data_IF_737443789652
#
_entry.id   IF_737443789652
#
_cell.length_a   1.000
_cell.length_b   1.000
_cell.length_c   1.000
_cell.angle_alpha   90.00
_cell.angle_beta   90.00
_cell.angle_gamma   90.00
#
_symmetry.space_group_name_H-M   'P 1'
#
loop_
_entity.id
_entity.type
_entity.pdbx_description
1 polymer ?
#
# COMPACT_ATOMS: atom_id res chain seq x y z
N UNK A 1 22.64 -2.94 -20.82
CA UNK A 1 21.94 -1.87 -19.75
C UNK A 1 20.94 -2.64 -19.17
N UNK A 2 21.52 -3.04 -17.94
CA UNK A 2 20.49 -4.25 -17.22
C UNK A 2 19.46 -3.44 -16.98
N UNK A 3 18.30 -4.09 -16.89
CA UNK A 3 16.98 -3.04 -16.45
C UNK A 3 17.03 -3.27 -15.00
N UNK A 4 16.73 -1.84 -14.78
CA UNK A 4 17.17 -1.14 -12.98
C UNK A 4 15.84 -2.43 -13.04
N UNK A 5 15.59 -2.64 -11.34
CA UNK A 5 14.64 -3.49 -10.90
C UNK A 5 14.31 -2.54 -9.81
N UNK A 6 12.85 -2.27 -10.39
CA UNK A 6 11.99 -1.68 -9.64
C UNK A 6 10.55 -2.47 -8.84
N UNK A 7 11.41 -2.73 -7.36
CA UNK A 7 10.02 -3.18 -6.33
C UNK A 7 8.78 -3.50 -6.64
N UNK A 8 7.71 -4.51 -6.65
CA UNK A 8 6.46 -4.16 -7.12
C UNK A 8 6.34 -4.48 -5.32
N UNK A 9 5.59 -3.31 -4.14
CA UNK A 9 5.23 -3.34 -2.84
C UNK A 9 3.68 -3.72 -2.84
N UNK A 10 3.02 -4.33 -2.21
CA UNK A 10 2.00 -4.54 -1.85
C UNK A 10 1.55 -4.11 -0.17
N UNK A 11 0.73 -3.35 -0.24
CA UNK A 11 0.35 -2.42 0.96
C UNK A 11 -0.95 -2.86 1.66
N UNK A 12 -1.20 -3.26 2.32
CA UNK A 12 -2.77 -3.79 2.86
C UNK A 12 -2.73 -2.15 4.37
N UNK A 13 -3.98 -1.58 3.76
CA UNK A 13 -3.92 -0.66 4.05
C UNK A 13 -5.57 -0.50 4.62
N UNK A 14 -5.81 -0.10 6.35
CA UNK A 14 -6.63 0.01 7.43
C UNK A 14 -7.91 1.08 6.44
N UNK A 15 -8.86 0.50 6.59
CA UNK A 15 -9.96 2.13 5.53
C UNK A 15 -10.12 3.16 6.73
N UNK A 16 -10.49 3.03 8.11
CA UNK A 16 -10.83 4.21 8.64
C UNK A 16 -9.30 4.84 8.74
N UNK A 17 -8.00 4.54 9.40
CA UNK A 17 -6.85 5.25 9.35
C UNK A 17 -5.49 5.17 8.82
N UNK A 18 -5.27 4.80 8.01
CA UNK A 18 -4.18 4.65 6.96
C UNK A 18 -4.17 4.55 5.65
N UNK A 19 -5.46 4.01 5.42
CA UNK A 19 -5.92 4.70 4.06
C UNK A 19 -6.67 6.11 3.76
N UNK A 20 -6.95 6.60 4.95
CA UNK A 20 -7.27 8.02 5.01
C UNK A 20 -6.18 9.02 4.88
N UNK A 21 -5.30 8.57 5.65
CA UNK A 21 -4.13 8.92 5.41
C UNK A 21 -3.23 9.33 4.32
N UNK A 22 -3.16 7.95 3.27
CA UNK A 22 -2.80 8.10 1.83
C UNK A 22 -3.65 8.66 1.31
N UNK A 23 -4.97 9.22 1.29
CA UNK A 23 -5.81 9.89 0.63
C UNK A 23 -5.23 11.29 1.04
N UNK A 24 -4.87 11.75 2.50
CA UNK A 24 -4.67 12.87 2.85
C UNK A 24 -3.28 13.37 2.38
N UNK A 25 -2.62 12.04 2.17
CA UNK A 25 -1.18 12.58 1.81
C UNK A 25 -1.49 12.94 0.23
N UNK A 26 -1.96 12.28 -0.80
CA UNK A 26 -2.22 12.29 -2.30
C UNK A 26 -3.01 14.24 -2.03
N UNK A 27 -3.77 14.32 -1.48
CA UNK A 27 -4.40 15.88 -1.13
C UNK A 27 -3.43 17.26 -0.76
N UNK A 28 -2.37 16.52 0.07
CA UNK A 28 -1.00 17.59 0.42
C UNK A 28 0.23 17.45 -0.65
N UNK A 29 -0.27 16.89 -1.54
CA UNK A 29 0.85 16.66 -2.62
C UNK A 29 2.11 15.79 -2.24
N UNK A 30 2.07 15.02 -0.91
CA UNK A 30 3.31 13.95 -1.10
C UNK A 30 3.72 13.20 -1.72
N UNK A 31 4.70 13.18 -2.32
CA UNK A 31 5.29 12.60 -3.72
C UNK A 31 5.85 11.22 -3.15
N UNK A 32 5.43 10.11 -3.48
CA UNK A 32 5.53 8.84 -3.37
C UNK A 32 6.34 8.11 -4.79
N UNK A 33 6.85 7.30 -4.20
CA UNK A 33 7.41 6.02 -5.09
C UNK A 33 5.99 5.31 -5.88
N UNK A 34 5.94 5.34 -7.09
CA UNK A 34 5.00 4.55 -7.92
C UNK A 34 4.64 2.91 -7.57
N UNK A 35 6.05 2.71 -6.60
CA UNK A 35 5.90 1.23 -6.86
C UNK A 35 4.52 0.71 -5.97
N UNK A 36 4.29 1.30 -4.97
CA UNK A 36 3.30 0.90 -3.78
C UNK A 36 1.88 0.53 -4.26
N UNK A 37 1.55 -0.82 -3.96
CA UNK A 37 -0.12 -0.91 -4.79
C UNK A 37 -0.98 -1.03 -3.51
N UNK A 38 -1.79 -0.41 -3.17
CA UNK A 38 -2.89 -0.38 -1.80
C UNK A 38 -3.42 -1.56 -2.02
N UNK A 39 -3.67 -1.79 -1.14
CA UNK A 39 -5.07 -3.28 -0.72
C UNK A 39 -5.96 -2.71 0.24
N UNK A 40 -7.12 -1.76 -0.24
CA UNK A 40 -7.80 -1.44 0.91
C UNK A 40 -8.65 -2.71 2.07
N UNK A 41 -8.60 -2.69 3.30
CA UNK A 41 -9.07 -3.80 3.56
C UNK A 41 -10.29 -2.68 4.97
N UNK A 42 -11.22 -3.48 5.67
CA UNK A 42 -12.08 -2.40 6.50
C UNK A 42 -11.59 -2.49 7.87
N UNK A 43 -10.55 -2.83 8.24
CA UNK A 43 -9.40 -3.10 9.74
C UNK A 43 -8.50 -3.82 9.27
N UNK A 44 -6.88 -3.63 10.08
CA UNK A 44 -5.64 -4.48 9.92
C UNK A 44 -5.97 -5.43 11.06
N UNK A 45 -6.90 -5.51 11.28
CA UNK A 45 -7.26 -7.62 11.85
C UNK A 45 -7.67 -8.40 10.96
N UNK A 46 -8.35 -8.24 9.46
CA UNK A 46 -8.83 -8.80 8.67
C UNK A 46 -7.33 -8.97 7.80
N UNK A 47 -6.19 -8.68 8.09
CA UNK A 47 -5.14 -9.60 7.45
C UNK A 47 -4.57 -10.10 7.99
N UNK A 48 -4.37 -11.32 7.47
CA UNK A 48 -3.65 -12.65 7.36
C UNK A 48 -2.60 -13.14 6.99
N UNK A 49 -1.85 -13.83 7.85
CA UNK A 49 -0.18 -14.61 7.21
C UNK A 49 -0.42 -15.16 5.82
N UNK A 50 -1.58 -16.09 5.49
CA UNK A 50 -2.47 -16.50 4.07
C UNK A 50 -1.91 -15.29 3.24
N UNK A 51 -2.70 -14.10 3.57
CA UNK A 51 -2.65 -13.30 2.41
C UNK A 51 -1.12 -12.22 2.26
N UNK A 52 -0.31 -12.37 3.22
CA UNK A 52 0.82 -12.06 2.95
C UNK A 52 1.78 -12.57 2.04
N UNK A 53 1.81 -14.00 2.49
CA UNK A 53 2.21 -14.98 2.00
C UNK A 53 1.86 -15.67 0.30
N UNK A 54 0.75 -15.01 -0.29
CA UNK A 54 0.22 -14.98 -1.08
C UNK A 54 0.55 -13.65 -1.99
N UNK A 55 0.98 -12.70 -1.58
CA UNK A 55 0.93 -10.91 -1.99
C UNK A 55 2.25 -10.70 -2.83
#
# INVERSE_FOLDING_TARGET
MGVEFEPRIVAFMCNWCTYAAADTAGVSRMQQPPNVLPIRVMCSGRVSPEMVMRA
#
